data_IF_113014871601
#
_entry.id   IF_113014871601
#
_cell.length_a   1.000
_cell.length_b   1.000
_cell.length_c   1.000
_cell.angle_alpha   90.00
_cell.angle_beta   90.00
_cell.angle_gamma   90.00
#
_symmetry.space_group_name_H-M   'P 1'
#
loop_
_entity.id
_entity.type
_entity.pdbx_description
1 polymer ?
#
# COMPACT_ATOMS: atom_id res chain seq x y z
N UNK A 1 -20.76 -0.88 -4.43
CA UNK A 1 -20.09 -1.94 -5.25
C UNK A 1 -18.67 -2.00 -4.58
N UNK A 2 -17.99 -3.20 -4.65
CA UNK A 2 -16.58 -2.64 -3.75
C UNK A 2 -16.40 -4.71 -3.51
N UNK A 3 -15.47 -4.39 -2.74
CA UNK A 3 -14.91 -5.48 -1.81
C UNK A 3 -15.46 -5.85 -0.40
N UNK A 4 -16.39 -6.52 -0.03
CA UNK A 4 -17.43 -6.69 0.95
C UNK A 4 -16.79 -7.62 2.03
N UNK A 5 -16.73 -7.65 3.15
CA UNK A 5 -16.64 -8.51 4.45
C UNK A 5 -15.74 -9.72 3.39
N UNK A 6 -14.44 -9.91 3.76
CA UNK A 6 -13.82 -11.37 2.94
C UNK A 6 -12.89 -11.62 3.74
N UNK A 7 -11.75 -12.79 3.53
CA UNK A 7 -11.07 -13.05 4.77
C UNK A 7 -9.43 -12.90 3.73
N UNK A 8 -8.40 -13.00 4.96
CA UNK A 8 -7.21 -13.21 4.27
C UNK A 8 -6.54 -14.19 5.39
N UNK A 9 -5.15 -14.90 4.95
CA UNK A 9 -4.55 -15.23 5.48
C UNK A 9 -3.24 -15.59 5.36
N UNK A 10 -1.75 -15.32 6.15
CA UNK A 10 -0.58 -15.91 5.61
C UNK A 10 0.32 -14.97 4.53
N UNK A 11 -0.66 -13.73 4.29
CA UNK A 11 0.07 -13.25 2.96
C UNK A 11 -0.07 -11.47 3.81
N UNK A 12 0.96 -10.38 3.05
CA UNK A 12 0.35 -9.45 3.65
C UNK A 12 -0.40 -8.56 2.32
N UNK A 13 -1.38 -7.82 2.62
CA UNK A 13 -2.30 -6.99 1.22
C UNK A 13 -2.13 -5.64 1.38
N UNK A 14 -1.10 -5.03 0.61
CA UNK A 14 -1.00 -3.75 0.06
C UNK A 14 -1.85 -2.90 -0.78
N UNK A 15 -2.62 -1.92 -0.41
CA UNK A 15 -3.34 -1.40 -0.97
C UNK A 15 -3.02 0.19 -1.44
N UNK A 16 -2.71 1.08 -2.45
CA UNK A 16 -1.85 2.08 -2.92
C UNK A 16 -3.17 2.81 -3.73
N UNK A 17 -3.55 3.83 -3.31
CA UNK A 17 -4.72 4.50 -4.21
C UNK A 17 -3.74 5.74 -5.25
N UNK A 18 -4.60 5.97 -5.99
CA UNK A 18 -3.62 6.89 -6.92
C UNK A 18 -5.02 7.90 -7.23
N UNK A 19 -6.30 7.67 -7.43
CA UNK A 19 -7.21 8.44 -7.59
C UNK A 19 -8.34 8.41 -6.87
N UNK A 20 -9.71 8.86 -6.30
CA UNK A 20 -10.75 8.64 -5.27
C UNK A 20 -10.32 8.21 -3.77
N UNK A 21 -11.00 7.65 -3.20
CA UNK A 21 -11.12 7.03 -1.87
C UNK A 21 -11.14 5.85 -1.90
N UNK A 22 -10.94 4.46 -0.30
CA UNK A 22 -11.34 3.58 -0.13
C UNK A 22 -11.86 3.38 1.48
N UNK A 23 -13.24 3.72 1.53
CA UNK A 23 -13.66 3.30 3.08
C UNK A 23 -13.51 1.79 3.40
N UNK A 24 -12.45 1.21 4.70
CA UNK A 24 -11.88 0.23 4.80
C UNK A 24 -12.33 -0.19 6.40
N UNK A 25 -12.87 -1.60 6.69
CA UNK A 25 -13.02 -2.01 7.66
C UNK A 25 -12.40 -3.52 8.25
N UNK A 26 -11.80 -3.50 9.50
CA UNK A 26 -11.62 -5.06 9.81
C UNK A 26 -12.07 -5.61 10.86
N UNK A 27 -11.94 -7.18 11.11
CA UNK A 27 -12.60 -7.65 12.22
C UNK A 27 -11.82 -7.09 13.80
N UNK A 28 -10.73 -6.56 13.64
CA UNK A 28 -10.44 -6.04 14.39
C UNK A 28 -10.05 -4.80 15.62
N UNK A 29 -11.73 -4.26 14.23
CA UNK A 29 -12.07 -2.76 14.64
C UNK A 29 -11.47 -1.58 14.30
N UNK A 30 -10.71 -1.90 13.10
CA UNK A 30 -9.92 -0.94 12.63
C UNK A 30 -11.07 -0.43 11.54
N UNK A 31 -11.07 0.97 11.16
CA UNK A 31 -11.41 1.53 9.94
C UNK A 31 -11.39 3.05 9.73
N UNK A 32 -11.47 3.23 8.35
CA UNK A 32 -10.52 4.47 7.93
C UNK A 32 -10.79 4.84 6.74
N UNK A 33 -10.13 5.55 5.96
CA UNK A 33 -10.12 6.13 4.46
C UNK A 33 -8.73 6.04 4.14
N UNK A 34 -8.40 5.17 3.29
CA UNK A 34 -7.14 5.33 1.97
C UNK A 34 -7.61 6.63 1.04
N UNK A 35 -7.23 7.43 1.30
CA UNK A 35 -7.17 8.80 0.44
C UNK A 35 -5.92 8.71 -1.38
N UNK A 36 -5.90 9.59 -2.27
CA UNK A 36 -5.17 9.46 -3.22
C UNK A 36 -4.05 10.07 -2.88
N UNK A 37 -2.77 9.08 -2.86
CA UNK A 37 -1.36 9.28 -2.73
C UNK A 37 -1.11 8.44 -1.37
N UNK A 38 -2.18 7.77 -0.59
CA UNK A 38 -2.15 7.11 0.40
C UNK A 38 -1.65 5.52 0.66
N UNK A 39 -1.37 5.03 1.23
CA UNK A 39 -0.91 3.47 1.62
C UNK A 39 -1.70 2.67 2.67
N UNK A 40 -2.35 1.31 2.09
CA UNK A 40 -2.61 0.64 3.04
C UNK A 40 -1.55 -0.80 3.28
N UNK A 41 -1.16 -1.03 3.90
CA UNK A 41 -0.44 -2.07 4.40
C UNK A 41 -0.99 -3.10 5.40
N UNK A 42 -1.40 -4.10 5.30
CA UNK A 42 -2.08 -4.99 6.30
C UNK A 42 -1.09 -6.58 6.16
N UNK A 43 -1.19 -6.75 7.74
CA UNK A 43 -0.76 -8.02 7.33
C UNK A 43 -1.76 -9.11 8.30
N UNK A 44 -2.04 -10.08 7.03
CA UNK A 44 -3.11 -10.59 7.64
C UNK A 44 -3.00 -11.76 8.35
N UNK A 45 -1.56 -12.22 8.61
CA UNK A 45 -0.91 -13.21 9.59
C UNK A 45 -2.09 -14.87 9.66
N UNK A 46 -2.51 -14.75 10.83
CA UNK A 46 -3.03 -15.90 11.43
C UNK A 46 -4.37 -15.43 10.81
N UNK A 47 -4.41 -14.81 10.18
CA UNK A 47 -5.96 -14.33 9.89
C UNK A 47 -6.55 -12.99 9.91
N UNK A 48 -7.48 -12.44 9.31
CA UNK A 48 -8.08 -10.85 9.00
C UNK A 48 -9.57 -11.06 8.19
N UNK A 49 -10.58 -10.81 8.91
CA UNK A 49 -12.10 -11.06 8.16
C UNK A 49 -11.96 -9.17 7.91
N UNK A 50 -12.20 -8.14 6.40
CA UNK A 50 -12.24 -7.31 5.92
C UNK A 50 -13.19 -6.76 4.86
N UNK A 51 -12.90 -5.35 4.70
CA UNK A 51 -13.74 -4.72 3.79
C UNK A 51 -13.17 -3.48 3.43
N UNK A 52 -13.06 -3.42 1.98
CA UNK A 52 -12.65 -2.14 1.08
C UNK A 52 -13.37 -1.70 0.07
N UNK A 53 -13.96 -0.53 -0.33
CA UNK A 53 -15.42 -0.20 -0.31
C UNK A 53 -14.85 1.26 -1.24
N UNK A 54 -14.33 0.92 -2.50
CA UNK A 54 -14.08 1.85 -3.47
C UNK A 54 -14.82 3.22 -3.77
N UNK A 55 -14.21 4.04 -3.38
CA UNK A 55 -15.25 5.56 -3.76
C UNK A 55 -14.36 6.54 -4.61
N UNK A 56 -14.79 6.88 -5.62
CA UNK A 56 -14.10 7.69 -6.78
C UNK A 56 -14.05 8.79 -6.27
N UNK A 57 -13.48 9.52 -7.40
CA UNK A 57 -13.48 11.70 -7.24
C UNK A 57 -14.33 11.62 -7.63
N UNK A 58 -14.44 12.96 -7.46
CA UNK A 58 -15.56 13.70 -7.37
C UNK A 58 -16.54 13.36 -9.20
N UNK A 59 -15.16 13.02 -10.22
CA UNK A 59 -15.55 12.90 -11.88
C UNK A 59 -15.95 11.07 -11.80
N UNK A 60 -16.02 10.10 -10.46
CA UNK A 60 -16.39 9.25 -10.42
C UNK A 60 -15.39 8.11 -10.93
N UNK A 61 -13.58 8.77 -11.03
CA UNK A 61 -12.41 7.92 -11.22
C UNK A 61 -11.95 7.32 -9.78
N UNK A 62 -11.56 6.04 -10.13
CA UNK A 62 -11.07 5.17 -9.12
C UNK A 62 -9.96 4.80 -9.89
N UNK A 63 -8.61 4.86 -8.99
CA UNK A 63 -7.41 3.98 -9.26
C UNK A 63 -6.87 3.91 -8.53
N UNK A 64 -5.75 2.53 -8.08
CA UNK A 64 -5.32 2.09 -6.96
C UNK A 64 -4.50 0.58 -7.62
N UNK A 65 -3.81 0.27 -6.67
CA UNK A 65 -3.13 -1.08 -6.79
C UNK A 65 -3.07 -1.84 -5.59
N UNK A 66 -3.79 -3.06 -5.87
CA UNK A 66 -3.40 -3.90 -4.65
C UNK A 66 -2.68 -5.27 -4.97
N UNK A 67 -1.64 -5.22 -3.96
CA UNK A 67 -0.89 -6.05 -3.83
C UNK A 67 -0.87 -6.90 -2.87
N UNK A 68 -0.42 -8.53 -3.35
CA UNK A 68 -0.35 -9.23 -2.18
C UNK A 68 0.96 -9.98 -2.11
N UNK A 69 1.35 -9.91 -0.70
CA UNK A 69 3.10 -10.36 -0.59
C UNK A 69 2.82 -11.55 0.42
N UNK A 70 3.61 -13.16 -0.32
CA UNK A 70 4.02 -13.62 0.43
C UNK A 70 4.33 -14.06 1.89
N UNK A 71 3.83 -14.29 3.33
CA UNK A 71 4.66 -14.20 3.86
C UNK A 71 5.38 -15.77 4.47
N UNK A 72 6.70 -15.66 4.33
CA UNK A 72 7.17 -16.75 5.04
C UNK A 72 6.53 -17.67 5.65
N UNK A 73 7.34 -18.88 6.15
CA UNK A 73 6.75 -20.14 6.55
C UNK A 73 6.57 -19.71 7.96
N UNK A 74 7.32 -19.61 8.39
CA UNK A 74 7.38 -19.28 10.28
C UNK A 74 6.44 -18.04 10.80
N UNK A 75 5.93 -17.14 9.26
CA UNK A 75 5.53 -15.80 10.17
C UNK A 75 4.09 -16.01 9.28
N UNK A 76 3.75 -16.98 8.70
CA UNK A 76 2.20 -17.17 8.17
C UNK A 76 0.93 -16.78 9.42
N UNK A 77 1.64 -17.26 10.12
CA UNK A 77 0.17 -17.23 11.58
C UNK A 77 0.66 -15.94 12.81
N UNK A 78 1.91 -15.26 12.49
CA UNK A 78 2.04 -14.02 13.39
C UNK A 78 0.41 -13.49 13.59
N UNK A 79 0.26 -12.35 14.53
CA UNK A 79 -1.08 -11.59 14.87
C UNK A 79 -1.35 -11.01 13.26
N UNK A 80 -2.55 -10.66 13.39
CA UNK A 80 -2.53 -9.38 12.12
C UNK A 80 -2.16 -8.06 12.59
N UNK A 81 -1.69 -7.36 11.85
CA UNK A 81 -1.32 -6.22 12.08
C UNK A 81 -1.70 -4.83 10.91
N UNK A 82 -2.33 -3.72 11.19
CA UNK A 82 -2.23 -2.51 9.88
C UNK A 82 -1.13 -1.53 10.12
N UNK A 83 -1.25 -0.97 8.96
CA UNK A 83 -0.08 0.17 9.07
C UNK A 83 -0.75 1.17 7.80
N UNK A 84 -1.34 2.19 8.32
CA UNK A 84 -1.67 2.87 7.35
C UNK A 84 -1.00 4.58 6.99
N UNK A 85 -0.56 4.83 5.97
CA UNK A 85 0.64 5.71 5.73
C UNK A 85 -0.06 6.82 5.10
N UNK A 86 0.12 8.25 5.21
CA UNK A 86 -0.33 8.88 4.48
C UNK A 86 0.50 9.48 2.78
N UNK A 87 -0.09 10.18 2.03
CA UNK A 87 1.04 10.39 0.85
C UNK A 87 1.76 11.28 1.85
N UNK A 88 1.99 12.46 2.47
CA UNK A 88 2.63 13.11 3.24
C UNK A 88 4.01 12.40 3.80
N UNK A 89 3.89 11.09 4.47
CA UNK A 89 4.87 10.37 5.08
C UNK A 89 5.90 9.25 4.16
N UNK A 90 4.98 9.52 2.70
CA UNK A 90 5.87 8.62 1.60
C UNK A 90 6.60 9.66 0.86
N UNK A 91 8.43 9.45 1.17
CA UNK A 91 8.77 10.54 1.11
C UNK A 91 9.42 10.16 -0.77
N UNK A 92 9.80 11.31 -1.34
CA UNK A 92 9.87 11.11 -2.86
C UNK A 92 11.37 12.15 -2.99
N UNK A 93 11.68 11.41 -4.19
CA UNK A 93 13.31 11.76 -4.65
C UNK A 93 12.88 11.89 -6.47
N UNK A 94 13.95 12.82 -6.78
CA UNK A 94 13.93 13.15 -8.27
C UNK A 94 15.65 12.73 -9.19
N UNK A 95 15.38 12.24 -9.65
CA UNK A 95 16.58 12.26 -10.80
C UNK A 95 16.08 12.88 -12.17
N UNK A 96 17.45 13.91 -13.18
CA UNK A 96 17.35 13.63 -13.93
C UNK A 96 16.25 13.00 -15.18
N UNK A 97 15.00 13.73 -15.02
CA UNK A 97 13.91 13.16 -15.87
C UNK A 97 13.28 11.79 -15.28
N UNK A 98 13.14 11.76 -13.90
CA UNK A 98 12.48 10.72 -13.28
C UNK A 98 11.87 11.11 -11.50
N UNK A 99 10.65 11.40 -11.19
CA UNK A 99 9.92 11.27 -10.07
C UNK A 99 10.25 10.13 -9.53
N UNK A 100 10.08 9.92 -8.00
CA UNK A 100 9.92 8.39 -7.72
C UNK A 100 9.53 8.48 -6.19
N UNK A 101 8.59 7.83 -5.53
CA UNK A 101 7.93 8.00 -4.31
C UNK A 101 8.46 6.53 -3.58
N UNK A 102 9.04 6.60 -2.67
CA UNK A 102 9.61 5.77 -2.17
C UNK A 102 8.58 4.87 -1.15
N UNK A 103 7.72 4.35 -1.47
CA UNK A 103 6.56 3.29 -0.57
C UNK A 103 7.36 2.37 0.41
N UNK A 104 8.24 1.76 -0.05
CA UNK A 104 9.28 0.66 0.88
C UNK A 104 10.10 0.74 0.19
N UNK A 105 11.77 0.06 0.85
CA UNK A 105 12.73 -0.11 0.31
C UNK A 105 13.63 1.15 0.37
N UNK A 106 14.46 1.74 -0.70
CA UNK A 106 15.64 2.74 -0.77
C UNK A 106 15.55 2.95 -2.22
N UNK A 107 16.23 4.51 -2.33
CA UNK A 107 16.74 4.96 -3.64
C UNK A 107 17.49 6.25 -2.90
N UNK A 108 19.06 5.55 -3.90
CA UNK A 108 19.93 6.66 -2.92
C UNK A 108 19.97 6.47 -1.24
N UNK A 109 19.86 7.43 -1.29
CA UNK A 109 19.88 7.81 0.73
C UNK A 109 18.42 7.98 0.85
N UNK A 110 17.45 7.81 0.14
CA UNK A 110 15.82 7.86 0.75
C UNK A 110 15.20 6.69 0.53
N UNK A 111 14.93 6.45 2.50
CA UNK A 111 14.53 5.32 2.57
C UNK A 111 12.50 5.24 2.64
N UNK A 112 12.03 4.51 2.12
CA UNK A 112 10.84 4.34 2.47
C UNK A 112 10.12 4.52 3.87
N UNK A 113 8.98 4.39 4.55
CA UNK A 113 8.29 5.00 5.72
C UNK A 113 8.23 3.47 6.14
N UNK A 114 8.19 2.15 5.05
CA UNK A 114 7.73 1.14 5.75
C UNK A 114 9.52 0.01 6.06
N UNK A 115 10.03 0.07 7.25
CA UNK A 115 10.89 -0.52 7.65
C UNK A 115 10.64 -1.13 8.39
N UNK A 116 10.22 -1.77 9.05
CA UNK A 116 9.38 -3.17 9.77
C UNK A 116 8.18 -4.05 9.78
N UNK A 117 8.20 -4.08 7.87
CA UNK A 117 7.75 -5.27 7.69
C UNK A 117 8.11 -6.44 7.38
N UNK A 118 7.25 -7.16 7.29
CA UNK A 118 8.03 -8.56 7.30
C UNK A 118 8.71 -9.53 6.37
N UNK A 119 7.88 -9.07 4.79
CA UNK A 119 8.72 -8.92 3.67
C UNK A 119 9.18 -7.91 3.62
N UNK A 120 10.36 -7.90 3.00
CA UNK A 120 11.68 -6.99 2.81
C UNK A 120 11.61 -6.53 0.93
N UNK A 121 10.29 -6.07 0.54
CA UNK A 121 10.36 -5.66 -0.72
C UNK A 121 10.92 -4.16 -0.82
N UNK A 122 11.25 -3.62 -2.21
CA UNK A 122 11.25 -2.46 -3.11
C UNK A 122 9.88 -2.42 -3.57
N UNK A 123 9.63 -1.06 -3.10
CA UNK A 123 7.91 -0.58 -3.60
C UNK A 123 7.78 0.35 -3.87
N UNK A 124 8.21 1.15 -5.50
CA UNK A 124 8.60 2.72 -5.83
C UNK A 124 7.28 2.54 -6.92
N UNK A 125 6.76 4.39 -6.89
CA UNK A 125 5.79 4.33 -8.10
C UNK A 125 6.85 5.53 -8.20
N UNK A 126 7.14 4.79 -9.77
CA UNK A 126 8.24 6.33 -10.62
C UNK A 126 7.39 6.74 -11.57
N UNK A 127 7.67 7.98 -12.08
CA UNK A 127 7.06 8.67 -13.26
C UNK A 127 7.90 9.08 -13.82
N UNK A 128 8.64 8.56 -15.08
CA UNK A 128 9.21 8.63 -15.74
C UNK A 128 9.12 9.44 -17.44
N UNK A 129 10.01 10.64 -17.10
CA UNK A 129 9.51 11.50 -18.63
C UNK A 129 9.96 10.51 -20.41
N UNK A 130 9.30 11.28 -21.45
CA UNK A 130 9.39 10.67 -22.59
C UNK A 130 11.27 10.43 -22.54
N UNK A 131 11.68 9.13 -23.13
CA UNK A 131 13.07 9.21 -23.73
C UNK A 131 13.88 9.04 -22.76
N UNK A 132 13.77 9.06 -21.24
CA UNK A 132 14.18 9.27 -20.07
C UNK A 132 14.18 7.96 -19.79
N UNK A 133 15.67 7.21 -18.49
CA UNK A 133 15.86 6.09 -17.93
C UNK A 133 15.89 6.92 -16.12
N UNK A 134 15.13 5.49 -15.51
CA UNK A 134 15.66 5.27 -14.05
C UNK A 134 16.47 3.78 -13.91
N UNK A 135 17.74 4.03 -13.68
CA UNK A 135 18.81 3.03 -13.42
C UNK A 135 19.27 2.93 -11.79
#
# INVERSE_FOLDING_TARGET
KGFPWHPHRGIETITYVLKGDVEHGDSLGNRGVISAGDVQWMTAGSGIIHQEMPKGDEAGSMHGFQLWANLPANRKMMPPRYRGLTAAEIPETSTPGATIKVIAGRVGDVAGPVDDVVIDPQYLDCSIGPGMEFV
#
